data_IF_495751598776
#
_entry.id   IF_495751598776
#
_cell.length_a   1.000
_cell.length_b   1.000
_cell.length_c   1.000
_cell.angle_alpha   90.00
_cell.angle_beta   90.00
_cell.angle_gamma   90.00
#
_symmetry.space_group_name_H-M   'P 1'
#
loop_
_entity.id
_entity.type
_entity.pdbx_description
1 polymer ?
#
# COMPACT_ATOMS: atom_id res chain seq x y z
N UNK A 1 -7.06 29.94 11.57
CA UNK A 1 -5.89 30.42 10.55
C UNK A 1 -4.92 29.72 11.11
N UNK A 2 -5.06 28.77 12.32
CA UNK A 2 -3.56 28.11 12.73
C UNK A 2 -3.33 26.69 12.33
N UNK A 3 -3.23 26.62 10.44
CA UNK A 3 -3.12 25.32 9.93
C UNK A 3 -1.86 25.30 10.12
N UNK A 4 -1.08 24.64 11.36
CA UNK A 4 0.33 24.42 11.08
C UNK A 4 0.80 23.12 10.27
N UNK A 5 1.38 23.12 9.87
CA UNK A 5 2.00 21.91 8.92
C UNK A 5 2.78 20.51 9.93
N UNK A 6 3.47 21.15 11.11
CA UNK A 6 3.48 20.16 12.14
C UNK A 6 2.26 19.13 12.71
N UNK A 7 1.20 19.68 12.86
CA UNK A 7 -0.13 18.44 13.45
C UNK A 7 -0.23 18.08 11.84
N UNK A 8 -0.18 18.14 10.71
CA UNK A 8 -0.17 17.30 9.84
C UNK A 8 0.52 15.91 10.00
N UNK A 9 1.95 16.66 9.73
CA UNK A 9 2.78 15.66 10.02
C UNK A 9 2.82 14.75 11.21
N UNK A 10 2.71 15.17 12.46
CA UNK A 10 2.66 14.05 13.26
C UNK A 10 1.00 13.17 13.28
N UNK A 11 -0.32 13.37 12.35
CA UNK A 11 -1.09 12.84 12.23
C UNK A 11 -0.58 11.66 11.49
N UNK A 12 0.02 11.89 10.16
CA UNK A 12 0.56 11.02 9.17
C UNK A 12 1.47 9.97 10.32
N UNK A 13 2.73 10.35 10.81
CA UNK A 13 3.78 9.52 11.94
C UNK A 13 2.80 8.47 12.73
N UNK A 14 1.46 9.27 13.29
CA UNK A 14 0.91 8.22 14.15
C UNK A 14 0.08 7.33 13.38
N UNK A 15 -0.28 7.71 12.16
CA UNK A 15 -0.95 6.55 11.17
C UNK A 15 0.20 5.31 10.26
N UNK A 16 1.22 5.92 10.25
CA UNK A 16 2.35 4.93 9.71
C UNK A 16 2.91 3.59 10.76
N UNK A 17 3.11 4.51 11.79
CA UNK A 17 3.38 3.99 13.19
C UNK A 17 1.93 2.60 13.47
N UNK A 18 0.36 3.66 13.24
CA UNK A 18 -0.29 2.64 13.93
C UNK A 18 -0.29 1.42 12.54
N UNK A 19 -0.18 1.62 11.08
CA UNK A 19 -0.46 0.60 10.22
C UNK A 19 1.05 -0.46 10.31
N UNK A 20 2.26 -0.29 10.57
CA UNK A 20 3.68 -1.05 10.89
C UNK A 20 2.83 -2.13 12.05
N UNK A 21 2.41 -1.68 12.74
CA UNK A 21 2.05 -1.97 14.35
C UNK A 21 1.32 -3.31 13.84
N UNK A 22 0.27 -2.75 13.06
CA UNK A 22 -0.80 -3.75 12.59
C UNK A 22 -0.78 -4.55 11.65
N UNK A 23 0.20 -4.26 10.45
CA UNK A 23 0.55 -5.54 9.84
C UNK A 23 1.46 -6.50 10.47
N UNK A 24 2.63 -6.52 11.61
CA UNK A 24 3.25 -7.14 12.15
C UNK A 24 2.00 -8.04 13.10
N UNK A 25 1.19 -7.25 13.59
CA UNK A 25 0.00 -8.24 14.53
C UNK A 25 -0.89 -8.74 13.81
N UNK A 26 -1.42 -8.49 12.40
CA UNK A 26 -2.19 -9.32 11.66
C UNK A 26 -1.44 -10.84 10.75
N UNK A 27 -0.06 -10.48 10.62
CA UNK A 27 0.89 -11.66 10.08
C UNK A 27 1.01 -12.64 11.80
N UNK A 28 0.36 -13.41 11.41
CA UNK A 28 0.29 -15.05 12.33
C UNK A 28 1.51 -15.57 12.13
N UNK A 29 2.62 -15.54 11.15
CA UNK A 29 3.90 -16.32 11.06
C UNK A 29 5.10 -15.50 11.91
N UNK A 30 5.87 -16.56 12.46
CA UNK A 30 6.57 -15.74 12.96
C UNK A 30 7.94 -14.73 12.19
N UNK A 31 7.80 -14.12 12.12
CA UNK A 31 8.17 -12.67 11.30
C UNK A 31 9.64 -12.70 12.17
N UNK A 32 10.76 -12.65 11.33
CA UNK A 32 12.20 -12.49 11.33
C UNK A 32 12.50 -11.25 12.02
N UNK A 33 13.87 -10.69 12.97
CA UNK A 33 13.98 -9.22 12.56
C UNK A 33 14.71 -8.34 11.76
N UNK A 34 15.36 -9.14 10.83
CA UNK A 34 15.13 -8.74 9.33
C UNK A 34 14.09 -8.66 8.50
N UNK A 35 13.19 -9.35 8.43
CA UNK A 35 11.78 -9.23 7.76
C UNK A 35 10.88 -8.46 8.42
N UNK A 36 10.75 -7.64 9.58
CA UNK A 36 10.27 -6.72 10.31
C UNK A 36 10.88 -5.60 9.76
N UNK A 37 12.30 -5.22 9.81
CA UNK A 37 13.03 -4.30 9.21
C UNK A 37 12.51 -3.64 7.60
N UNK A 38 12.33 -5.01 6.98
CA UNK A 38 12.22 -4.70 5.68
C UNK A 38 10.95 -4.06 5.31
N UNK A 39 9.40 -4.78 6.18
CA UNK A 39 8.41 -4.55 5.59
C UNK A 39 7.86 -2.92 6.44
N UNK A 40 8.73 -2.17 7.34
CA UNK A 40 8.59 -0.91 8.03
C UNK A 40 9.61 -0.23 7.10
N UNK A 41 10.76 -0.44 6.34
CA UNK A 41 11.23 0.60 5.29
C UNK A 41 10.52 0.34 4.06
N UNK A 42 10.11 -0.72 3.62
CA UNK A 42 8.93 -0.78 2.44
C UNK A 42 7.59 0.00 2.18
N UNK A 43 7.09 -0.31 3.55
CA UNK A 43 6.02 0.74 3.99
C UNK A 43 6.53 2.29 4.17
N UNK A 44 7.20 2.91 4.96
CA UNK A 44 7.68 4.48 5.26
C UNK A 44 8.01 5.04 3.60
N UNK A 45 8.80 4.22 2.83
CA UNK A 45 9.37 4.88 1.84
C UNK A 45 8.05 4.80 0.44
N UNK A 46 7.13 3.47 0.12
CA UNK A 46 6.24 3.29 -0.49
C UNK A 46 4.97 4.03 -0.25
N UNK A 47 4.75 4.51 0.66
CA UNK A 47 3.48 5.59 0.94
C UNK A 47 4.12 6.68 1.11
N UNK A 48 5.66 7.30 1.68
CA UNK A 48 5.83 8.58 1.68
C UNK A 48 6.18 8.86 0.00
N UNK A 49 6.96 7.99 -0.03
CA UNK A 49 7.41 9.13 -2.24
C UNK A 49 5.95 9.03 -2.88
N UNK A 50 4.77 7.84 -3.23
CA UNK A 50 3.88 8.11 -3.68
C UNK A 50 2.85 9.26 -3.13
N UNK A 51 2.52 9.54 -1.57
CA UNK A 51 2.05 10.63 -1.04
C UNK A 51 2.96 11.91 -1.42
N UNK A 52 3.77 12.03 -1.35
CA UNK A 52 5.11 13.50 -1.98
C UNK A 52 4.25 13.65 -3.80
N UNK A 53 4.76 12.60 -4.37
CA UNK A 53 4.28 12.20 -6.10
C UNK A 53 2.94 12.83 -5.86
N UNK A 54 1.91 12.47 -5.33
CA UNK A 54 0.20 12.69 -5.04
C UNK A 54 0.03 13.78 -5.27
N UNK A 55 0.66 14.71 -3.63
CA UNK A 55 0.37 16.05 -3.50
C UNK A 55 0.82 16.74 -4.66
N UNK A 56 1.96 16.62 -4.96
CA UNK A 56 2.81 17.84 -5.59
C UNK A 56 2.70 17.80 -7.22
N UNK A 57 2.35 16.59 -7.80
CA UNK A 57 2.08 16.18 -9.49
C UNK A 57 1.04 16.38 -9.70
N UNK A 58 0.21 15.28 -9.04
CA UNK A 58 -1.53 15.75 -9.34
C UNK A 58 -2.23 15.94 -8.69
N UNK A 59 -2.43 16.10 -7.42
CA UNK A 59 -3.63 17.00 -6.96
C UNK A 59 -2.99 18.47 -6.96
N UNK A 60 -1.97 18.56 -7.66
CA UNK A 60 -1.72 20.31 -7.21
C UNK A 60 -2.79 21.70 -6.51
N UNK A 61 -2.65 21.03 -5.04
CA UNK A 61 -3.75 21.91 -4.24
C UNK A 61 -2.73 22.84 -3.74
N UNK A 62 -3.26 24.45 -3.82
CA UNK A 62 -3.01 25.03 -3.28
C UNK A 62 -4.19 25.37 -2.06
N UNK A 63 -3.23 25.83 -1.15
CA UNK A 63 -2.24 25.42 0.03
C UNK A 63 -2.46 23.74 0.14
N UNK A 64 -0.77 23.30 -0.76
CA UNK A 64 -0.51 21.92 -0.20
C UNK A 64 -0.95 20.98 1.92
N UNK A 65 -1.44 22.03 2.44
CA UNK A 65 -1.03 21.35 3.94
C UNK A 65 -2.93 21.70 4.50
N UNK A 66 -3.78 22.03 3.20
CA UNK A 66 -5.24 21.77 3.69
C UNK A 66 -5.72 20.29 4.30
N UNK A 67 -6.31 19.92 5.90
CA UNK A 67 -6.45 18.88 6.45
C UNK A 67 -7.79 18.26 5.77
N UNK A 68 -8.56 18.84 5.42
CA UNK A 68 -9.88 18.24 4.96
C UNK A 68 -9.56 17.59 3.78
N UNK A 69 -8.63 17.60 2.73
CA UNK A 69 -8.11 16.77 1.65
C UNK A 69 -6.63 15.96 2.10
N UNK A 70 -5.94 16.48 2.63
CA UNK A 70 -4.79 15.74 2.96
C UNK A 70 -4.83 14.51 4.07
N UNK A 71 -5.76 14.80 5.23
CA UNK A 71 -5.61 13.63 5.71
C UNK A 71 -6.10 12.75 5.98
N UNK A 72 -7.68 12.52 4.53
CA UNK A 72 -8.46 11.17 4.11
C UNK A 72 -7.60 10.73 2.83
N UNK A 73 -6.86 11.60 2.19
CA UNK A 73 -5.84 10.94 1.25
C UNK A 73 -5.13 10.19 1.74
N UNK A 74 -4.28 10.95 2.82
CA UNK A 74 -3.04 9.96 3.47
C UNK A 74 -3.47 8.73 4.21
N UNK A 75 -4.21 8.95 4.94
CA UNK A 75 -5.31 7.69 5.66
C UNK A 75 -5.15 6.46 4.25
N UNK A 76 -6.08 7.13 2.94
CA UNK A 76 -6.51 6.37 2.33
C UNK A 76 -5.44 5.21 1.44
N UNK A 77 -3.99 6.01 1.19
CA UNK A 77 -2.73 5.97 0.70
C UNK A 77 -2.35 4.63 1.96
N UNK A 78 -2.11 5.18 2.93
CA UNK A 78 -1.44 4.45 4.26
C UNK A 78 -2.21 3.18 4.47
N UNK A 79 -3.83 2.75 4.99
CA UNK A 79 -4.73 1.88 4.83
C UNK A 79 -4.82 0.83 3.65
N UNK A 80 -4.62 1.50 2.82
CA UNK A 80 -4.37 0.34 1.56
C UNK A 80 -3.42 -0.35 1.35
N UNK A 81 -1.66 0.77 1.49
CA UNK A 81 -0.58 -0.17 1.72
C UNK A 81 -0.40 -1.04 2.71
N UNK A 82 -0.78 -0.48 3.60
CA UNK A 82 -1.16 -1.62 4.72
C UNK A 82 -1.79 -3.20 4.74
N UNK A 83 -2.82 -2.75 3.88
CA UNK A 83 -3.66 -4.32 3.46
C UNK A 83 -2.62 -4.85 2.65
N UNK A 84 -2.58 -4.43 1.44
CA UNK A 84 -1.52 -4.63 0.53
C UNK A 84 -0.54 -5.44 0.85
N UNK A 85 1.10 -4.54 1.98
CA UNK A 85 1.92 -5.26 2.10
C UNK A 85 1.39 -6.57 3.67
N UNK A 86 0.30 -6.10 4.25
CA UNK A 86 0.34 -7.50 4.93
C UNK A 86 -0.90 -8.64 4.37
N UNK A 87 -1.10 -8.39 3.07
CA UNK A 87 -1.35 -9.95 2.06
C UNK A 87 -0.10 -10.45 1.65
N UNK A 88 0.83 -9.36 1.37
CA UNK A 88 1.82 -9.90 0.56
C UNK A 88 3.08 -10.58 1.34
N UNK A 89 2.59 -10.11 2.84
CA UNK A 89 3.92 -10.62 3.66
C UNK A 89 3.46 -12.02 3.84
N UNK A 90 2.30 -12.05 4.66
CA UNK A 90 1.61 -13.27 4.76
C UNK A 90 1.69 -14.44 3.34
N UNK A 91 1.47 -14.12 2.43
CA UNK A 91 1.49 -15.03 1.28
C UNK A 91 2.75 -15.20 1.07
N UNK A 92 3.38 -14.52 0.79
CA UNK A 92 5.35 -14.58 1.27
C UNK A 92 5.73 -15.58 1.86
N UNK A 93 5.46 -15.51 2.92
CA UNK A 93 5.84 -16.49 4.22
C UNK A 93 5.22 -17.36 4.26
N UNK A 94 3.69 -17.47 3.93
CA UNK A 94 3.38 -18.70 4.32
C UNK A 94 3.68 -19.51 2.83
N UNK A 95 3.97 -19.16 1.62
CA UNK A 95 4.38 -19.54 0.36
C UNK A 95 5.53 -20.72 0.84
N UNK A 96 6.66 -19.65 1.41
CA UNK A 96 8.15 -20.06 1.55
C UNK A 96 8.19 -21.25 2.82
N UNK A 97 7.12 -21.22 3.43
CA UNK A 97 7.18 -22.17 4.48
C UNK A 97 6.54 -23.50 3.57
N UNK A 98 5.45 -23.48 2.79
CA UNK A 98 4.91 -24.72 2.73
C UNK A 98 5.49 -25.04 0.96
N UNK A 99 6.20 -24.46 0.67
CA UNK A 99 6.68 -24.54 -0.94
C UNK A 99 8.70 -24.74 -0.33
N UNK A 100 8.82 -24.90 0.54
CA UNK A 100 10.47 -25.18 0.82
C UNK A 100 11.09 -26.34 0.61
N UNK A 101 10.50 -27.21 0.57
CA UNK A 101 10.86 -28.75 -0.34
C UNK A 101 11.32 -28.47 -1.48
N UNK A 102 10.36 -27.32 -2.51
CA UNK A 102 10.37 -27.24 -4.06
C UNK A 102 11.21 -26.20 -4.08
N UNK A 103 12.04 -25.25 -3.32
CA UNK A 103 12.38 -24.02 -2.97
C UNK A 103 14.31 -24.54 -3.13
N UNK A 104 14.03 -25.87 -1.86
CA UNK A 104 15.48 -26.26 -1.77
C UNK A 104 15.80 -27.36 -2.39
N UNK A 105 15.16 -27.78 -3.21
CA UNK A 105 15.08 -29.10 -4.75
C UNK A 105 15.71 -28.16 -5.83
N UNK A 106 14.84 -27.24 -6.31
CA UNK A 106 15.86 -26.11 -6.84
C UNK A 106 17.09 -25.88 -7.19
N UNK A 107 17.34 -25.26 -5.86
CA UNK A 107 18.44 -24.95 -5.67
C UNK A 107 19.34 -26.25 -5.76
N UNK A 108 19.18 -27.34 -5.19
CA UNK A 108 20.05 -28.33 -5.35
C UNK A 108 20.43 -28.59 -6.84
N UNK A 109 19.44 -28.40 -7.64
CA UNK A 109 19.87 -28.84 -8.68
C UNK A 109 20.50 -27.15 -9.64
N UNK A 110 20.80 -27.00 -8.89
CA UNK A 110 21.48 -25.55 -9.43
C UNK A 110 20.72 -23.95 -9.63
N UNK A 111 19.74 -24.09 -9.57
CA UNK A 111 19.18 -23.01 -9.91
C UNK A 111 19.35 -21.58 -8.89
N UNK A 112 19.44 -20.43 -9.70
CA UNK A 112 19.61 -19.34 -8.73
C UNK A 112 18.52 -19.27 -7.92
N UNK A 113 18.97 -18.10 -6.51
CA UNK A 113 17.53 -18.74 -5.17
C UNK A 113 16.52 -17.71 -5.94
N UNK A 114 16.63 -16.59 -7.12
CA UNK A 114 15.67 -15.65 -7.61
C UNK A 114 14.54 -16.58 -8.80
N UNK A 115 14.97 -17.33 -9.08
CA UNK A 115 14.35 -18.63 -9.72
C UNK A 115 13.37 -19.18 -8.91
N UNK A 116 14.52 -20.30 -7.99
CA UNK A 116 13.76 -21.11 -7.24
C UNK A 116 12.54 -19.91 -6.51
N UNK A 117 12.45 -19.03 -5.71
CA UNK A 117 11.08 -18.27 -5.05
C UNK A 117 10.51 -17.37 -6.41
N UNK A 118 10.50 -17.26 -7.51
CA UNK A 118 10.01 -17.01 -8.68
C UNK A 118 8.60 -16.71 -8.49
N UNK A 119 7.84 -18.00 -7.76
CA UNK A 119 6.71 -18.32 -8.15
C UNK A 119 5.79 -18.32 -6.75
N UNK A 120 6.41 -18.08 -5.73
CA UNK A 120 6.18 -17.42 -4.35
C UNK A 120 5.60 -16.45 -4.67
N UNK A 121 7.24 -15.20 -5.08
CA UNK A 121 7.17 -14.03 -5.16
C UNK A 121 6.14 -13.33 -6.42
N UNK A 122 6.13 -13.95 -7.30
CA UNK A 122 5.13 -13.56 -7.63
C UNK A 122 3.79 -13.75 -7.40
N UNK A 123 2.71 -14.47 -6.72
CA UNK A 123 1.99 -15.22 -6.27
C UNK A 123 1.78 -14.26 -4.93
N UNK A 124 2.50 -14.00 -4.00
CA UNK A 124 2.47 -12.63 -3.11
C UNK A 124 2.37 -11.37 -3.61
N UNK A 125 2.56 -10.96 -4.73
CA UNK A 125 2.64 -9.87 -5.62
C UNK A 125 1.04 -9.48 -5.78
N UNK A 126 0.46 -11.03 -6.73
CA UNK A 126 -1.13 -10.98 -6.83
C UNK A 126 -1.85 -10.63 -5.51
N UNK A 127 -1.60 -11.22 -4.46
CA UNK A 127 -2.12 -11.11 -3.56
C UNK A 127 -2.82 -10.29 -2.94
N UNK A 128 -1.61 -9.02 -3.00
CA UNK A 128 -1.65 -7.70 -2.60
C UNK A 128 -2.47 -6.75 -3.48
N UNK A 129 -2.01 -6.86 -4.95
CA UNK A 129 -2.42 -5.63 -5.21
C UNK A 129 -4.38 -6.31 -6.21
N UNK A 130 -5.07 -7.60 -6.37
CA UNK A 130 -5.82 -7.81 -6.91
C UNK A 130 -7.01 -7.28 -6.23
N UNK A 131 -7.10 -6.70 -4.70
CA UNK A 131 -8.05 -6.20 -3.82
C UNK A 131 -8.12 -4.91 -4.34
N UNK A 132 -6.81 -4.12 -4.54
CA UNK A 132 -7.22 -2.57 -5.21
C UNK A 132 -7.29 -2.87 -6.71
N UNK A 133 -7.36 -3.57 -7.07
CA UNK A 133 -7.74 -3.90 -9.09
C UNK A 133 -9.30 -3.74 -8.86
N UNK A 134 -9.71 -4.88 -7.42
CA UNK A 134 -11.32 -5.11 -7.51
C UNK A 134 -12.13 -4.31 -7.64
N UNK A 135 -11.39 -2.92 -6.15
CA UNK A 135 -12.23 -2.25 -5.47
C UNK A 135 -12.30 -0.98 -6.67
N UNK A 136 -11.03 -0.72 -7.60
CA UNK A 136 -11.22 0.15 -9.22
C UNK A 136 -12.27 -0.40 -10.03
N UNK A 137 -12.56 -1.84 -10.30
CA UNK A 137 -13.13 -2.34 -11.35
C UNK A 137 -14.76 -1.98 -10.86
N UNK A 138 -15.42 -2.43 -9.60
CA UNK A 138 -16.69 -2.39 -8.66
C UNK A 138 -16.78 -0.66 -8.77
N UNK A 139 -16.20 -0.05 -8.75
CA UNK A 139 -16.03 1.51 -8.68
C UNK A 139 -17.06 2.15 -9.80
N UNK A 140 -18.07 3.21 -9.52
CA UNK A 140 -19.12 4.08 -9.82
C UNK A 140 -20.43 3.22 -10.52
N UNK A 141 -19.82 1.82 -10.75
CA UNK A 141 -21.01 1.04 -10.77
C UNK A 141 -21.65 -0.06 -9.80
N UNK A 142 -21.00 -0.37 -9.10
CA UNK A 142 -21.61 -1.09 -7.83
C UNK A 142 -21.66 -0.41 -6.75
N UNK A 143 -20.51 0.74 -6.45
CA UNK A 143 -20.26 1.41 -5.05
C UNK A 143 -19.84 3.02 -5.82
N UNK A 144 -20.28 4.00 -5.23
CA UNK A 144 -19.35 5.02 -4.67
C UNK A 144 -18.83 4.89 -3.51
N UNK A 145 -17.36 5.60 -3.52
CA UNK A 145 -16.36 5.86 -2.79
C UNK A 145 -17.17 6.90 -2.01
N UNK A 146 -16.93 6.63 -0.88
CA UNK A 146 -16.84 7.55 0.92
C UNK A 146 -16.72 8.97 0.17
N UNK A 147 -15.83 9.95 -0.17
CA UNK A 147 -14.79 10.61 -0.31
C UNK A 147 -15.55 11.66 -1.45
N UNK A 148 -15.95 10.82 -2.83
CA UNK A 148 -16.72 10.82 -3.59
C UNK A 148 -18.25 11.30 -3.45
N UNK A 149 -18.80 10.66 -2.67
CA UNK A 149 -20.29 10.69 -2.24
C UNK A 149 -20.29 12.17 -1.51
N UNK A 150 -19.73 11.70 -0.67
CA UNK A 150 -19.58 13.10 0.44
C UNK A 150 -19.69 14.48 -0.14
N UNK A 151 -18.61 14.67 -1.02
CA UNK A 151 -18.31 15.44 -1.59
C UNK A 151 -19.72 16.06 -3.00
N UNK A 152 -20.48 15.08 -3.60
CA UNK A 152 -21.35 14.83 -4.24
C UNK A 152 -22.69 15.52 -3.16
N UNK A 153 -22.64 15.01 -1.98
CA UNK A 153 -23.82 15.42 -1.20
C UNK A 153 -23.54 16.77 -0.03
N UNK A 154 -22.08 17.19 -0.51
CA UNK A 154 -21.87 18.63 -0.33
C UNK A 154 -22.41 20.07 -0.90
N UNK A 155 -23.04 18.98 -2.06
CA UNK A 155 -23.05 20.41 -3.30
C UNK A 155 -21.72 20.92 -4.43
N UNK A 156 -20.70 20.02 -4.59
CA UNK A 156 -19.53 20.08 -5.40
C UNK A 156 -19.97 19.23 -6.80
N UNK A 157 -19.74 19.78 -7.89
CA UNK A 157 -19.88 19.10 -9.50
C UNK A 157 -19.54 17.48 -9.42
N UNK A 158 -20.80 16.78 -9.50
CA UNK A 158 -20.31 15.27 -9.35
C UNK A 158 -19.43 14.32 -11.09
N UNK A 159 -19.22 15.93 -11.66
CA UNK A 159 -17.88 15.55 -12.42
C UNK A 159 -16.54 15.43 -11.76
N UNK A 160 -16.37 16.57 -11.32
CA UNK A 160 -15.58 17.18 -10.49
C UNK A 160 -14.62 16.26 -9.67
N UNK A 161 -15.83 15.33 -8.72
CA UNK A 161 -15.73 14.30 -7.85
C UNK A 161 -15.10 13.12 -8.16
N UNK A 162 -15.51 13.00 -9.66
CA UNK A 162 -15.38 11.83 -10.11
C UNK A 162 -14.06 11.48 -10.58
N UNK A 163 -13.47 13.21 -11.39
CA UNK A 163 -12.34 13.37 -11.28
C UNK A 163 -10.76 12.91 -10.92
N UNK A 164 -11.19 13.70 -9.73
CA UNK A 164 -10.44 13.51 -8.28
C UNK A 164 -10.59 12.28 -7.60
N UNK A 165 -11.73 11.13 -7.81
CA UNK A 165 -11.92 10.29 -7.57
C UNK A 165 -10.63 9.25 -8.11
N UNK A 166 -11.06 9.30 -9.67
CA UNK A 166 -10.32 8.28 -10.40
C UNK A 166 -8.67 8.90 -9.81
N UNK A 167 -8.47 9.87 -10.36
CA UNK A 167 -7.07 10.55 -9.53
C UNK A 167 -6.60 9.57 -8.60
N UNK A 168 -7.25 9.53 -7.45
CA UNK A 168 -6.89 9.21 -5.86
C UNK A 168 -6.54 7.71 -6.13
N UNK A 169 -7.65 6.76 -6.69
CA UNK A 169 -7.31 5.41 -6.98
C UNK A 169 -6.14 5.09 -8.30
N UNK A 170 -5.84 5.96 -8.93
CA UNK A 170 -4.43 5.19 -9.65
C UNK A 170 -2.92 6.08 -8.59
N UNK A 171 -3.29 6.69 -7.59
CA UNK A 171 -2.52 7.32 -6.73
C UNK A 171 -2.59 6.08 -5.70
N UNK A 172 -3.39 5.42 -4.93
CA UNK A 172 -3.34 4.66 -4.30
C UNK A 172 -3.13 3.06 -5.06
N UNK A 173 -3.01 2.85 -6.05
CA UNK A 173 -2.90 1.80 -6.51
C UNK A 173 -1.19 1.40 -6.53
N UNK A 174 -0.48 2.61 -6.82
CA UNK A 174 0.74 3.32 -7.39
C UNK A 174 0.92 3.13 -6.01
N UNK A 175 0.62 3.47 -4.94
CA UNK A 175 1.42 3.29 -3.73
C UNK A 175 1.29 1.92 -2.76
N UNK A 176 0.50 1.26 -3.48
CA UNK A 176 0.41 -0.06 -3.34
C UNK A 176 1.51 -1.07 -4.01
N UNK A 177 1.32 -0.99 -5.26
CA UNK A 177 2.61 -1.55 -6.16
C UNK A 177 3.75 -1.26 -5.51
N UNK A 178 4.12 0.05 -5.27
CA UNK A 178 5.64 0.76 -4.72
C UNK A 178 6.02 -0.37 -3.44
N UNK A 179 5.04 0.05 -2.63
CA UNK A 179 5.52 0.00 -1.22
C UNK A 179 5.35 -2.37 -1.28
N UNK A 180 4.62 -2.94 -2.32
CA UNK A 180 4.76 -4.43 -2.23
C UNK A 180 5.67 -4.87 -3.33
N UNK A 181 5.95 -4.24 -4.12
CA UNK A 181 7.44 -4.66 -5.03
C UNK A 181 8.85 -4.05 -4.10
N UNK A 182 8.77 -3.31 -3.23
CA UNK A 182 10.09 -3.05 -2.41
C UNK A 182 10.03 -4.02 -1.29
N UNK A 183 8.83 -4.25 -0.87
CA UNK A 183 8.85 -5.24 0.09
C UNK A 183 9.27 -7.06 -0.36
N UNK A 184 8.67 -7.63 -1.30
CA UNK A 184 8.74 -8.66 -2.19
C UNK A 184 10.69 -9.13 -2.76
N UNK A 185 11.07 -7.50 -3.21
CA UNK A 185 12.12 -7.62 -3.91
C UNK A 185 13.35 -7.81 -2.74
N UNK A 186 13.34 -7.21 -1.45
CA UNK A 186 14.10 -7.45 -0.47
C UNK A 186 13.75 -8.64 0.22
N UNK A 187 12.59 -8.95 0.29
CA UNK A 187 12.25 -9.89 1.89
C UNK A 187 12.18 -11.17 1.35
N UNK A 188 12.28 -11.68 -0.25
CA UNK A 188 12.71 -13.21 -0.49
C UNK A 188 14.53 -13.03 -0.61
N UNK A 189 14.73 -12.83 0.32
CA UNK A 189 16.32 -13.00 0.46
C UNK A 189 16.81 -13.07 1.75
N UNK A 190 15.28 -12.81 2.67
CA UNK A 190 15.71 -13.00 3.89
C UNK A 190 15.15 -13.85 5.09
#
# INVERSE_FOLDING_TARGET
>A
NNINPLYTIIVIAVMEIFAIYNIFKRTKSKLSKSLKKIISISMLFGTLSSLIYFIVVVVNVSPWYDPRYFIPIAGMLIGNSMTGISLGVTRLVDGMNSQKHLVESALMLGAAPKMATKQIVDNAFDSAILPTINSMVGMGIVFLPGMMTGQILSGTSPITAIEYQIAIMLGILGSVALTVILFVQLGYKT
#
